data_IF_053125336111
#
_entry.id   IF_053125336111
#
_cell.length_a   1.000
_cell.length_b   1.000
_cell.length_c   1.000
_cell.angle_alpha   90.00
_cell.angle_beta   90.00
_cell.angle_gamma   90.00
#
_symmetry.space_group_name_H-M   'P 1'
#
loop_
_entity.id
_entity.type
_entity.pdbx_description
1 polymer ?
#
# COMPACT_ATOMS: atom_id res chain seq x y z
N UNK A 1 -42.94 -18.99 -8.79
CA UNK A 1 -42.07 -17.70 -8.62
C UNK A 1 -41.43 -17.63 -7.69
N UNK A 2 -40.28 -18.05 -7.41
CA UNK A 2 -39.47 -17.95 -6.16
C UNK A 2 -38.94 -16.50 -6.45
N UNK A 3 -39.28 -15.38 -5.51
CA UNK A 3 -38.44 -13.99 -5.33
C UNK A 3 -37.30 -14.18 -5.21
N UNK A 4 -36.00 -14.26 -5.91
CA UNK A 4 -34.71 -14.17 -5.47
C UNK A 4 -34.38 -12.92 -4.51
N UNK A 5 -34.00 -13.27 -3.35
CA UNK A 5 -33.93 -12.39 -2.47
C UNK A 5 -32.93 -11.17 -2.81
N UNK A 6 -33.20 -10.04 -3.08
CA UNK A 6 -32.04 -9.05 -3.25
C UNK A 6 -30.96 -9.22 -2.01
N UNK A 7 -30.08 -9.59 -2.56
CA UNK A 7 -28.68 -10.06 -1.40
C UNK A 7 -28.38 -8.39 -1.55
N UNK A 8 -28.66 -7.94 -0.43
CA UNK A 8 -28.24 -6.28 -0.08
C UNK A 8 -26.97 -6.03 -0.36
N UNK A 9 -26.54 -5.78 -1.70
CA UNK A 9 -24.83 -5.46 -1.55
C UNK A 9 -24.29 -4.46 -1.41
N UNK A 10 -23.38 -4.61 -0.82
CA UNK A 10 -22.45 -3.36 0.30
C UNK A 10 -21.36 -3.38 -0.41
N UNK A 11 -20.92 -2.12 0.26
CA UNK A 11 -19.10 -1.54 -0.30
C UNK A 11 -18.17 -2.65 0.58
N UNK A 12 -17.16 -3.25 0.06
CA UNK A 12 -16.30 -4.16 0.72
C UNK A 12 -14.84 -3.61 0.57
N UNK A 13 -13.75 -3.64 1.82
CA UNK A 13 -13.00 -3.37 1.86
C UNK A 13 -12.01 -4.74 1.86
N UNK A 14 -11.07 -5.06 1.39
CA UNK A 14 -9.75 -5.87 1.25
C UNK A 14 -8.52 -5.27 1.21
N UNK A 15 -7.36 -6.07 1.37
CA UNK A 15 -6.02 -5.90 1.44
C UNK A 15 -5.35 -6.89 0.36
N UNK A 16 -4.61 -6.42 -0.31
CA UNK A 16 -3.43 -7.13 -1.18
C UNK A 16 -1.84 -7.44 -0.56
N UNK A 17 -1.50 -8.07 -0.89
CA UNK A 17 0.05 -7.76 -1.19
C UNK A 17 0.74 -7.70 -2.71
N UNK A 18 -0.38 -7.66 -3.30
CA UNK A 18 0.45 -7.75 -4.89
C UNK A 18 -0.01 -9.26 -5.26
N UNK A 19 -0.31 -10.13 -4.89
CA UNK A 19 -0.54 -11.65 -5.43
C UNK A 19 -1.54 -12.64 -4.49
N UNK A 20 -2.19 -11.79 -3.56
CA UNK A 20 -3.32 -12.43 -2.66
C UNK A 20 -4.06 -11.24 -2.56
N UNK A 21 -5.80 -12.09 -1.62
CA UNK A 21 -6.43 -10.89 -1.20
C UNK A 21 -6.15 -11.63 0.31
N UNK A 22 -6.89 -10.45 1.21
CA UNK A 22 -6.96 -10.60 3.02
C UNK A 22 -7.77 -9.86 3.12
N UNK A 23 -8.42 -10.19 4.37
CA UNK A 23 -9.93 -10.13 4.55
C UNK A 23 -9.17 -8.93 5.46
N UNK A 24 -7.94 -8.92 6.36
CA UNK A 24 -7.80 -7.79 7.13
C UNK A 24 -6.19 -7.40 7.50
N UNK A 25 -5.95 -6.92 7.70
CA UNK A 25 -4.11 -7.05 8.41
C UNK A 25 -3.65 -7.69 9.19
N UNK A 26 -4.53 -8.51 10.35
CA UNK A 26 -4.25 -9.75 11.45
C UNK A 26 -3.79 -11.37 10.64
N UNK A 27 -5.36 -10.63 9.26
CA UNK A 27 -4.69 -11.96 8.19
C UNK A 27 -3.49 -11.87 7.28
N UNK A 28 -2.91 -10.82 7.03
CA UNK A 28 -2.33 -10.52 6.24
C UNK A 28 -0.89 -10.73 6.98
N UNK A 29 -1.23 -10.68 8.26
CA UNK A 29 0.63 -10.80 9.22
C UNK A 29 0.18 -12.13 9.75
N UNK A 30 -0.44 -12.90 9.55
CA UNK A 30 -0.56 -14.32 9.63
C UNK A 30 -0.68 -15.66 8.43
N UNK A 31 -0.07 -14.49 7.37
CA UNK A 31 -0.47 -15.48 5.93
C UNK A 31 -1.67 -15.67 5.42
N UNK A 32 -2.66 -15.57 5.94
CA UNK A 32 -4.00 -15.54 6.08
C UNK A 32 -4.65 -15.49 4.96
N UNK A 33 -4.49 -15.76 3.61
CA UNK A 33 -4.91 -15.10 2.71
C UNK A 33 -6.33 -15.70 1.95
N UNK A 34 -7.13 -15.28 1.81
CA UNK A 34 -8.42 -15.58 1.17
C UNK A 34 -8.20 -16.72 0.06
N UNK A 35 -9.24 -17.87 0.29
CA UNK A 35 -9.58 -18.71 -0.78
C UNK A 35 -9.89 -18.14 -1.93
N UNK A 36 -9.81 -18.87 -3.66
CA UNK A 36 -10.76 -18.38 -4.50
C UNK A 36 -12.22 -18.49 -4.43
N UNK A 37 -12.46 -19.49 -3.88
CA UNK A 37 -14.29 -19.55 -3.05
C UNK A 37 -14.43 -18.22 -2.20
N UNK A 38 -13.97 -18.14 -1.61
CA UNK A 38 -14.27 -16.85 -0.56
C UNK A 38 -14.04 -15.42 -0.92
N UNK A 39 -13.05 -15.55 -1.71
CA UNK A 39 -12.73 -13.97 -2.44
C UNK A 39 -14.02 -14.30 -4.00
N UNK A 40 -14.31 -14.57 -4.28
CA UNK A 40 -15.54 -15.10 -5.22
C UNK A 40 -16.79 -14.70 -4.95
N UNK A 41 -16.91 -15.45 -3.92
CA UNK A 41 -18.33 -14.84 -2.88
C UNK A 41 -18.39 -13.53 -2.06
N UNK A 42 -17.18 -13.47 -2.23
CA UNK A 42 -17.62 -11.88 -1.15
C UNK A 42 -17.34 -10.53 -2.58
N UNK A 43 -16.96 -10.74 -3.42
CA UNK A 43 -16.83 -9.83 -4.68
C UNK A 43 -18.12 -9.95 -5.47
N UNK A 44 -19.14 -11.02 -5.24
CA UNK A 44 -20.29 -11.73 -6.34
C UNK A 44 -21.28 -10.53 -5.02
N UNK A 45 -20.56 -10.48 -3.96
CA UNK A 45 -21.96 -9.46 -2.70
C UNK A 45 -21.24 -8.23 -2.75
N UNK A 46 -20.14 -7.59 -3.17
CA UNK A 46 -19.55 -6.32 -3.06
C UNK A 46 -20.50 -5.33 -4.48
N UNK A 47 -21.10 -4.37 -3.90
CA UNK A 47 -21.35 -3.15 -5.20
C UNK A 47 -20.23 -2.82 -5.65
N UNK A 48 -18.89 -2.11 -4.51
CA UNK A 48 -18.13 -1.50 -4.16
C UNK A 48 -16.76 -2.02 -3.73
N UNK A 49 -15.48 -2.35 -4.08
CA UNK A 49 -14.61 -2.78 -3.70
C UNK A 49 -13.38 -1.81 -3.31
N UNK A 50 -13.11 -1.18 -2.34
CA UNK A 50 -11.27 -0.81 -1.67
C UNK A 50 -10.41 -1.40 -1.91
N UNK A 51 -9.31 -1.83 -2.60
CA UNK A 51 -8.61 -2.66 -2.53
C UNK A 51 -7.21 -2.20 -1.77
N UNK A 52 -6.59 -2.26 -0.57
CA UNK A 52 -5.52 -1.49 -0.35
C UNK A 52 -4.26 -2.30 -0.35
N UNK A 53 -3.53 -1.54 -1.47
CA UNK A 53 -2.62 -2.62 -2.46
C UNK A 53 -1.10 -2.24 -1.53
N UNK A 54 -0.71 -3.12 -1.34
CA UNK A 54 0.65 -3.44 0.07
C UNK A 54 1.42 -3.96 -0.85
N UNK A 55 1.92 -3.55 -1.89
CA UNK A 55 3.33 -3.61 -2.31
C UNK A 55 4.71 -3.15 -2.68
N UNK A 56 5.89 -3.06 -2.57
CA UNK A 56 6.87 -2.60 -3.02
C UNK A 56 7.25 -2.23 -4.12
N UNK A 57 6.27 -2.70 -5.38
CA UNK A 57 6.54 -2.14 -6.37
C UNK A 57 5.38 -1.46 -6.62
N UNK A 58 5.49 -0.04 -6.40
CA UNK A 58 5.10 1.39 -6.49
C UNK A 58 5.82 2.58 -6.14
N UNK A 59 4.89 3.46 -7.14
CA UNK A 59 5.80 4.89 -7.10
C UNK A 59 4.81 6.05 -6.93
N UNK A 60 5.46 6.57 -6.21
CA UNK A 60 4.14 7.92 -6.06
C UNK A 60 4.48 9.04 -7.11
N UNK A 61 3.23 9.42 -7.67
CA UNK A 61 3.03 10.56 -9.28
C UNK A 61 2.47 11.21 -8.40
N UNK A 62 2.66 12.46 -8.97
CA UNK A 62 1.90 14.03 -9.47
C UNK A 62 0.65 13.45 -9.65
N UNK A 63 -0.86 13.58 -9.76
CA UNK A 63 -1.66 13.52 -10.47
C UNK A 63 -1.76 14.14 -12.39
N UNK A 64 -1.18 15.17 -11.93
CA UNK A 64 -1.25 15.81 -13.33
C UNK A 64 -0.22 16.03 -14.49
N UNK A 65 1.12 14.98 -13.70
CA UNK A 65 2.07 14.38 -14.36
C UNK A 65 1.48 12.82 -15.32
N UNK A 66 0.97 12.31 -14.76
CA UNK A 66 0.42 10.67 -15.17
C UNK A 66 0.05 10.66 -16.16
N UNK A 67 0.44 10.14 -16.76
CA UNK A 67 -0.09 9.81 -18.36
C UNK A 67 -0.43 7.89 -18.23
N UNK A 68 -1.56 7.69 -18.21
CA UNK A 68 -1.68 6.52 -18.35
C UNK A 68 -1.14 5.42 -18.47
N UNK A 69 -0.47 5.50 -20.03
CA UNK A 69 -0.03 4.76 -21.15
C UNK A 69 1.46 4.30 -21.00
N UNK A 70 1.67 5.91 -20.35
CA UNK A 70 3.64 5.50 -19.68
C UNK A 70 3.77 5.28 -18.38
N UNK A 71 2.88 4.98 -17.34
CA UNK A 71 2.77 4.51 -15.85
C UNK A 71 3.99 3.62 -15.70
N UNK A 72 4.54 2.71 -16.60
CA UNK A 72 5.10 1.63 -16.74
C UNK A 72 6.78 2.41 -16.09
N UNK A 73 6.92 3.23 -17.03
CA UNK A 73 7.97 4.34 -16.53
C UNK A 73 8.15 4.46 -15.15
N UNK A 74 7.34 5.10 -14.33
CA UNK A 74 7.30 5.73 -13.21
C UNK A 74 8.20 4.26 -12.49
N UNK A 75 7.31 3.11 -12.48
CA UNK A 75 8.16 2.03 -12.13
C UNK A 75 9.45 2.18 -12.98
N UNK A 76 9.42 1.79 -13.71
CA UNK A 76 11.41 1.34 -14.20
C UNK A 76 12.34 2.82 -13.48
N UNK A 77 11.52 4.32 -13.20
CA UNK A 77 12.84 5.19 -12.86
C UNK A 77 12.68 4.59 -10.85
N UNK A 78 11.96 3.87 -10.41
CA UNK A 78 12.27 3.16 -9.01
C UNK A 78 12.81 1.76 -9.07
N UNK A 79 13.09 1.84 -10.34
CA UNK A 79 14.25 0.65 -10.84
C UNK A 79 13.46 -0.99 -10.67
N UNK A 80 12.01 -0.96 -11.08
CA UNK A 80 11.19 -2.07 -10.83
C UNK A 80 10.66 -1.70 -12.30
N UNK A 81 11.07 -2.88 -13.15
CA UNK A 81 10.52 -3.49 -14.79
C UNK A 81 9.19 -4.47 -14.62
N UNK A 82 7.82 -4.41 -14.79
CA UNK A 82 6.61 -4.95 -14.25
C UNK A 82 7.04 -6.28 -15.23
N UNK A 83 6.67 -7.79 -14.97
CA UNK A 83 6.77 -8.80 -15.54
C UNK A 83 5.40 -9.26 -16.66
N UNK A 84 5.54 -10.09 -17.45
CA UNK A 84 4.31 -10.52 -18.28
C UNK A 84 3.01 -11.23 -17.26
N UNK A 85 3.39 -11.49 -16.07
CA UNK A 85 2.58 -11.85 -14.79
C UNK A 85 2.53 -10.76 -14.23
N UNK A 86 2.72 -9.70 -14.52
CA UNK A 86 1.74 -8.40 -14.00
C UNK A 86 1.27 -7.96 -14.34
N UNK A 87 0.20 -6.87 -14.10
CA UNK A 87 -0.55 -5.37 -14.16
C UNK A 87 -0.02 -4.31 -13.74
N UNK A 88 0.03 -3.02 -14.45
CA UNK A 88 0.07 -2.08 -13.54
C UNK A 88 -1.13 -1.26 -13.51
N UNK A 89 -1.60 -1.15 -11.79
CA UNK A 89 -2.67 0.06 -12.05
C UNK A 89 -2.40 1.16 -11.28
N UNK A 90 -3.44 1.96 -10.98
CA UNK A 90 -3.11 3.30 -10.59
C UNK A 90 -3.86 3.50 -9.41
N UNK A 91 -4.01 3.87 -8.40
CA UNK A 91 -4.49 4.35 -7.15
C UNK A 91 -5.58 5.58 -7.50
N UNK A 92 -6.73 5.71 -6.56
CA UNK A 92 -7.30 6.92 -6.93
C UNK A 92 -6.31 8.08 -6.09
N UNK A 93 -6.76 9.00 -6.71
CA UNK A 93 -5.66 10.61 -6.03
C UNK A 93 -5.97 10.77 -5.00
N UNK A 94 -5.07 11.23 -4.40
CA UNK A 94 -4.85 11.44 -2.53
C UNK A 94 -4.04 12.88 -2.96
N UNK A 95 -4.41 14.12 -2.14
CA UNK A 95 -3.67 15.64 -2.21
C UNK A 95 -3.27 15.75 -3.47
N UNK A 96 -3.72 15.29 -4.17
CA UNK A 96 -3.16 15.48 -6.01
C UNK A 96 -1.83 14.51 -6.24
N UNK A 97 -2.05 13.40 -5.63
CA UNK A 97 -0.62 12.65 -6.00
C UNK A 97 -1.47 11.48 -6.24
N UNK A 98 -0.85 10.06 -7.16
CA UNK A 98 -1.30 8.63 -7.30
C UNK A 98 -0.52 7.49 -6.91
N UNK A 99 -0.76 6.31 -6.73
CA UNK A 99 0.50 5.62 -6.92
C UNK A 99 0.27 4.92 -8.16
N UNK A 100 1.00 4.36 -9.03
CA UNK A 100 1.51 3.33 -9.83
C UNK A 100 2.08 2.56 -9.38
N UNK A 101 1.18 1.17 -9.27
CA UNK A 101 0.97 0.03 -8.70
C UNK A 101 1.60 -1.24 -9.31
N UNK A 102 2.38 -2.24 -9.27
CA UNK A 102 2.61 -3.31 -10.22
C UNK A 102 1.71 -4.91 -9.36
N UNK A 103 1.10 -5.49 -9.47
CA UNK A 103 0.17 -5.75 -9.13
C UNK A 103 -0.12 -7.87 -10.38
N UNK A 104 -0.11 -9.31 -9.18
CA UNK A 104 -0.15 -9.96 -10.61
C UNK A 104 -1.66 -10.16 -11.33
N UNK A 105 -1.59 -9.96 -12.06
CA UNK A 105 -2.14 -9.96 -13.62
C UNK A 105 -3.51 -10.96 -13.25
N UNK A 106 -3.79 -12.12 -12.88
CA UNK A 106 -4.71 -13.37 -11.71
C UNK A 106 -5.81 -12.63 -11.15
N UNK A 107 -5.27 -11.34 -10.43
CA UNK A 107 -5.67 -11.10 -9.32
C UNK A 107 -6.10 -9.55 -9.64
N UNK A 108 -5.90 -9.38 -10.82
CA UNK A 108 -6.28 -7.90 -11.46
C UNK A 108 -7.68 -8.51 -12.14
N UNK A 109 -7.73 -9.71 -12.77
CA UNK A 109 -8.75 -10.18 -13.71
C UNK A 109 -9.46 -10.75 -12.99
N UNK A 110 -8.98 -11.10 -11.70
CA UNK A 110 -10.60 -11.84 -10.99
C UNK A 110 -11.23 -10.20 -10.46
N UNK A 111 -10.38 -9.21 -10.38
CA UNK A 111 -11.38 -7.88 -10.09
C UNK A 111 -12.18 -7.48 -11.45
N UNK A 112 -11.76 -7.45 -12.54
CA UNK A 112 -11.99 -7.35 -13.64
C UNK A 112 -13.30 -7.94 -14.29
N UNK A 113 -13.53 -8.95 -13.53
CA UNK A 113 -14.72 -9.60 -13.98
C UNK A 113 -16.14 -9.40 -13.12
N UNK A 114 -15.54 -8.95 -12.16
CA UNK A 114 -17.04 -8.12 -11.13
C UNK A 114 -17.82 -7.00 -11.46
N UNK A 115 -18.66 -6.96 -11.95
CA UNK A 115 -19.39 -5.61 -12.18
C UNK A 115 -19.57 -4.56 -10.52
N UNK A 116 -18.36 -4.93 -9.72
CA UNK A 116 -18.65 -3.96 -8.78
C UNK A 116 -17.33 -3.12 -9.56
N UNK A 117 -17.22 -1.95 -8.41
CA UNK A 117 -15.88 -0.51 -9.23
C UNK A 117 -15.28 -0.83 -8.18
N UNK A 118 -14.52 -1.37 -8.54
CA UNK A 118 -12.81 -1.19 -7.95
C UNK A 118 -11.76 0.04 -7.59
N UNK A 119 -11.27 0.53 -6.24
CA UNK A 119 -10.75 1.37 -5.85
C UNK A 119 -10.04 1.07 -5.48
N UNK A 120 -8.31 1.43 -5.95
CA UNK A 120 -6.64 0.67 -5.53
C UNK A 120 -6.63 1.88 -4.92
N UNK A 121 -6.04 1.83 -3.62
CA UNK A 121 -5.55 2.58 -2.35
C UNK A 121 -4.07 2.33 -2.21
N UNK A 122 -3.05 3.22 -1.72
CA UNK A 122 -1.85 3.10 -1.40
C UNK A 122 -1.19 3.53 -0.10
N UNK A 123 -0.51 3.25 0.80
CA UNK A 123 -0.13 3.73 1.97
C UNK A 123 0.82 5.11 1.39
N UNK A 124 1.35 4.62 -0.01
CA UNK A 124 2.20 6.10 -0.37
C UNK A 124 1.02 7.55 -0.46
N UNK A 125 -0.50 7.27 -1.04
CA UNK A 125 -1.01 8.66 -1.32
C UNK A 125 -1.80 8.72 -0.14
N UNK A 126 -0.84 9.51 0.90
CA UNK A 126 -1.47 10.11 2.29
C UNK A 126 -1.13 11.29 2.70
N UNK A 127 -1.55 12.47 3.26
CA UNK A 127 -1.11 13.42 3.68
C UNK A 127 -0.28 12.78 5.15
N UNK A 128 0.91 14.02 4.98
CA UNK A 128 1.74 13.80 6.24
C UNK A 128 2.38 15.20 6.30
N UNK A 129 1.73 15.59 7.49
CA UNK A 129 2.48 16.64 7.95
C UNK A 129 3.58 17.74 8.29
N UNK A 130 3.76 18.71 8.43
CA UNK A 130 5.18 19.43 8.14
C UNK A 130 5.86 18.69 9.44
N UNK A 131 7.16 18.71 8.47
CA UNK A 131 8.25 18.04 9.81
C UNK A 131 8.28 17.02 10.09
N UNK A 132 7.26 15.58 9.62
CA UNK A 132 7.16 14.64 9.95
C UNK A 132 7.62 13.59 9.44
N UNK A 133 7.83 12.10 9.71
CA UNK A 133 8.40 11.09 9.07
C UNK A 133 6.74 9.76 9.32
N UNK A 134 6.44 9.74 8.09
CA UNK A 134 5.59 8.47 8.55
C UNK A 134 6.35 6.74 8.06
N UNK A 135 6.19 5.80 9.08
CA UNK A 135 6.86 4.67 8.91
C UNK A 135 5.55 4.17 8.89
N UNK A 136 5.52 3.11 7.76
CA UNK A 136 4.44 2.25 8.07
C UNK A 136 4.86 0.74 7.56
N UNK A 137 5.09 0.08 8.14
CA UNK A 137 4.97 -1.73 8.46
C UNK A 137 4.14 -2.62 8.03
N UNK A 138 3.64 -3.11 7.20
CA UNK A 138 2.72 -4.24 6.91
C UNK A 138 3.27 -5.23 6.01
N UNK A 139 3.22 -6.34 7.16
CA UNK A 139 3.73 -7.54 6.26
C UNK A 139 5.67 -7.16 5.90
N UNK A 140 5.88 -7.56 4.71
CA UNK A 140 7.25 -7.49 4.13
C UNK A 140 7.40 -6.09 3.74
N UNK A 141 6.38 -5.00 4.11
CA UNK A 141 6.38 -3.74 2.99
C UNK A 141 6.44 -3.40 4.06
N UNK A 142 7.40 -1.92 3.38
CA UNK A 142 8.20 -0.65 4.62
C UNK A 142 7.45 0.25 3.86
N UNK A 143 7.00 1.60 3.80
CA UNK A 143 6.58 2.83 3.65
C UNK A 143 6.88 3.59 4.13
N UNK A 144 7.69 4.40 3.70
CA UNK A 144 8.23 5.69 4.05
C UNK A 144 8.15 7.02 3.28
N UNK A 145 6.84 8.13 4.11
CA UNK A 145 7.06 9.49 3.88
C UNK A 145 7.88 10.61 4.82
N UNK A 146 8.53 11.43 4.01
CA UNK A 146 9.05 12.39 5.06
C UNK A 146 8.92 13.68 4.56
N UNK A 147 8.31 14.68 5.19
CA UNK A 147 7.88 15.63 4.88
C UNK A 147 8.94 16.80 5.68
N UNK A 148 9.07 18.36 4.60
CA UNK A 148 9.31 19.21 5.59
C UNK A 148 8.68 20.49 5.69
N UNK A 149 8.63 20.99 4.32
CA UNK A 149 7.57 22.15 3.81
C UNK A 149 6.75 21.58 2.74
N UNK A 150 7.12 20.25 2.44
CA UNK A 150 6.46 20.05 1.62
C UNK A 150 7.15 18.07 1.67
N UNK A 151 6.35 17.31 0.89
CA UNK A 151 6.64 16.04 0.60
C UNK A 151 8.10 15.64 0.04
N UNK A 152 8.83 14.99 0.74
CA UNK A 152 10.43 15.36 -0.03
C UNK A 152 10.72 13.51 -0.44
N UNK A 153 10.33 12.69 0.25
CA UNK A 153 10.40 11.28 0.10
C UNK A 153 9.23 10.61 0.25
N UNK A 154 8.89 9.66 -0.66
CA UNK A 154 7.69 8.92 -0.68
C UNK A 154 8.25 7.39 -1.43
N UNK A 155 8.69 6.33 -0.76
CA UNK A 155 9.26 4.98 -1.15
C UNK A 155 8.52 3.86 -0.26
N UNK A 156 8.53 3.03 -1.08
CA UNK A 156 8.04 1.38 -0.74
C UNK A 156 9.17 0.43 -0.71
N UNK A 157 9.35 0.38 0.27
CA UNK A 157 10.43 -1.14 0.47
C UNK A 157 10.17 -2.32 0.92
N UNK A 158 10.90 -3.42 0.35
CA UNK A 158 10.67 -5.15 0.52
C UNK A 158 11.66 -5.05 1.88
N UNK A 159 11.13 -5.55 3.50
CA UNK A 159 11.64 -5.85 4.09
C UNK A 159 11.73 -7.26 4.47
N UNK A 160 12.75 -8.37 5.09
CA UNK A 160 12.76 -9.36 5.12
C UNK A 160 12.51 -9.76 6.80
N UNK A 161 13.11 -8.41 7.26
CA UNK A 161 13.91 -8.86 8.57
C UNK A 161 13.97 -7.21 9.47
N UNK A 162 14.40 -7.45 10.70
CA UNK A 162 14.24 -6.37 11.52
C UNK A 162 15.75 -5.33 11.43
N UNK A 163 16.69 -6.14 10.84
CA UNK A 163 18.00 -5.15 10.15
C UNK A 163 17.43 -4.24 9.23
N UNK A 164 16.83 -4.69 8.29
CA UNK A 164 16.30 -4.25 7.14
C UNK A 164 15.79 -3.01 7.23
N UNK A 165 14.79 -3.14 7.99
CA UNK A 165 14.35 -2.01 8.40
C UNK A 165 15.02 -0.73 9.49
N UNK A 166 16.03 -0.96 10.22
CA UNK A 166 17.39 -0.60 10.74
C UNK A 166 17.69 -0.01 9.31
N UNK A 167 18.51 -0.98 8.36
CA UNK A 167 19.30 -0.12 7.02
C UNK A 167 18.31 0.70 6.34
N UNK A 168 17.59 0.97 6.41
CA UNK A 168 16.75 2.12 5.41
C UNK A 168 16.34 2.91 6.08
N UNK A 169 16.31 3.06 7.39
CA UNK A 169 15.88 3.80 8.09
C UNK A 169 17.33 4.96 8.23
N UNK A 170 18.33 4.67 8.46
CA UNK A 170 19.34 4.38 9.15
C UNK A 170 20.31 5.36 7.34
N UNK A 171 19.50 4.79 6.25
CA UNK A 171 19.86 5.44 5.24
C UNK A 171 19.04 6.55 4.83
N UNK A 172 17.90 6.94 5.18
CA UNK A 172 17.17 7.89 4.92
C UNK A 172 17.79 9.03 6.06
N UNK A 173 17.91 8.06 6.84
CA UNK A 173 18.32 9.39 8.52
C UNK A 173 19.68 10.33 7.89
N UNK A 174 20.59 9.77 7.47
CA UNK A 174 21.64 10.33 6.92
C UNK A 174 21.35 11.71 5.74
N UNK A 175 20.27 11.26 5.02
CA UNK A 175 19.61 11.99 3.76
C UNK A 175 18.81 13.37 4.68
N UNK A 176 18.39 13.18 5.03
CA UNK A 176 16.94 13.87 5.63
C UNK A 176 16.84 14.23 7.46
N UNK A 177 17.57 13.20 7.93
CA UNK A 177 18.02 13.97 9.20
C UNK A 177 16.05 12.75 10.21
N UNK A 178 15.76 12.30 9.75
CA UNK A 178 14.65 11.35 10.35
C UNK A 178 14.39 11.32 11.75
N UNK A 179 15.23 10.89 12.31
CA UNK A 179 15.52 10.59 13.94
C UNK A 179 14.97 12.01 14.58
N UNK A 180 15.58 13.48 14.25
CA UNK A 180 15.46 14.39 14.94
C UNK A 180 13.59 14.85 14.37
N UNK A 181 12.89 14.45 13.37
CA UNK A 181 11.77 15.03 13.16
C UNK A 181 10.28 13.91 14.23
N UNK A 182 9.16 14.63 13.99
CA UNK A 182 7.94 13.63 13.96
C UNK A 182 7.93 12.49 13.98
N UNK A 183 7.75 11.17 14.36
CA UNK A 183 7.38 9.92 13.48
C UNK A 183 6.78 9.55 14.08
N UNK A 184 5.66 9.30 13.05
CA UNK A 184 4.45 8.16 13.33
C UNK A 184 4.26 6.86 12.56
N UNK A 185 4.10 5.46 13.65
CA UNK A 185 4.18 4.62 13.17
C UNK A 185 3.03 3.97 12.64
N UNK A 186 3.15 3.30 11.62
CA UNK A 186 1.54 2.35 11.72
C UNK A 186 1.91 1.21 11.12
N UNK A 187 0.90 0.19 10.88
CA UNK A 187 0.66 -1.27 10.47
C UNK A 187 0.89 -2.06 11.94
N UNK A 188 2.14 -2.74 11.49
CA UNK A 188 2.84 -3.61 12.75
C UNK A 188 3.78 -2.79 13.75
N UNK A 189 2.87 -1.44 14.09
CA UNK A 189 3.46 0.07 15.28
C UNK A 189 4.25 -0.74 16.17
N UNK A 190 3.78 -1.99 16.51
CA UNK A 190 4.08 -3.04 18.25
C UNK A 190 5.98 -3.56 17.57
N UNK A 191 5.87 -3.80 16.30
CA UNK A 191 6.95 -3.94 16.24
C UNK A 191 8.49 -2.90 15.57
N UNK A 192 7.65 -1.97 15.05
CA UNK A 192 7.96 -0.77 14.52
C UNK A 192 8.72 0.04 16.31
N UNK A 193 7.64 -0.28 17.05
CA UNK A 193 8.48 0.25 18.52
C UNK A 193 9.76 -0.19 18.90
N UNK A 194 9.52 -1.78 19.10
CA UNK A 194 10.76 -2.21 19.49
C UNK A 194 11.89 -1.92 18.41
N UNK A 195 12.04 -1.87 17.41
CA UNK A 195 12.69 -1.78 16.21
C UNK A 195 13.62 -0.42 16.69
N UNK A 196 12.67 0.86 16.62
CA UNK A 196 13.03 1.88 16.52
C UNK A 196 13.01 2.80 17.93
N UNK A 197 12.78 2.17 19.10
CA UNK A 197 13.23 2.44 20.44
C UNK A 197 13.73 3.20 20.34
N UNK A 198 15.02 3.07 19.96
CA UNK A 198 16.11 4.16 20.46
C UNK A 198 16.63 5.24 19.43
N UNK A 199 15.94 5.46 18.35
CA UNK A 199 16.84 6.13 17.67
C UNK A 199 15.57 7.32 17.31
N UNK A 200 14.74 6.91 17.47
CA UNK A 200 13.44 8.28 17.45
C UNK A 200 13.27 8.77 18.46
N UNK A 201 13.12 10.59 18.52
CA UNK A 201 13.14 11.12 19.46
C UNK A 201 12.14 10.98 20.03
N UNK A 202 10.83 11.42 19.46
CA UNK A 202 9.30 10.88 19.13
C UNK A 202 8.81 10.30 18.00
N UNK A 203 8.54 9.09 18.48
CA UNK A 203 7.73 8.00 18.06
C UNK A 203 6.21 7.74 18.41
N UNK A 204 5.27 8.11 17.78
CA UNK A 204 3.69 7.92 18.36
C UNK A 204 3.24 6.43 17.71
N UNK A 205 2.59 5.22 17.88
CA UNK A 205 2.38 4.54 17.53
C UNK A 205 0.92 4.44 17.45
N UNK A 206 0.08 3.79 16.32
CA UNK A 206 -0.85 3.98 16.03
C UNK A 206 -1.39 2.35 16.05
#
# INVERSE_FOLDING_TARGET
MMSLSAQNKVPIRLLSDGHSFYENFEALLRGASLSDEETTSRLAAATAVELLVLTPHSALVPADHLVAEDAVLHLAAIGYLPTKHERVVISEAHDGAVAVMALDARLVERLDVHPATVSYLSPLCRSVEPQSTVIALYGAVMYLLVAREGLLLAEAVAVENDADVLYYLEAIDRTYGIYNMYARAEGDSSRLRQICKRQFRRLICE
#
